data_IF_383765308668
#
_entry.id   IF_383765308668
#
_cell.length_a   1.000
_cell.length_b   1.000
_cell.length_c   1.000
_cell.angle_alpha   90.00
_cell.angle_beta   90.00
_cell.angle_gamma   90.00
#
_symmetry.space_group_name_H-M   'P 1'
#
loop_
_entity.id
_entity.type
_entity.pdbx_description
1 polymer ?
#
# COMPACT_ATOMS: atom_id res chain seq x y z
N UNK A 1 11.01 -16.77 11.40
CA UNK A 1 9.82 -16.41 11.24
C UNK A 1 9.22 -17.96 10.50
N UNK A 2 8.51 -18.75 10.80
CA UNK A 2 7.96 -20.05 10.12
C UNK A 2 6.59 -19.64 9.00
N UNK A 3 6.97 -20.59 8.25
CA UNK A 3 6.12 -20.01 6.81
C UNK A 3 4.63 -20.33 7.27
N UNK A 4 4.57 -21.58 7.49
CA UNK A 4 2.96 -21.09 8.32
C UNK A 4 2.19 -19.75 8.65
N UNK A 5 3.35 -19.47 9.80
CA UNK A 5 2.69 -18.72 10.20
C UNK A 5 2.47 -17.22 9.40
N UNK A 6 3.26 -16.90 8.20
CA UNK A 6 3.64 -16.33 7.58
C UNK A 6 1.83 -16.06 6.36
N UNK A 7 1.44 -17.17 5.67
CA UNK A 7 1.05 -17.19 5.31
C UNK A 7 -0.65 -17.34 6.01
N UNK A 8 -0.42 -17.06 7.67
CA UNK A 8 -1.62 -16.31 8.02
C UNK A 8 -1.74 -14.68 8.23
N UNK A 9 -0.65 -14.50 8.03
CA UNK A 9 -0.58 -12.69 7.96
C UNK A 9 -0.86 -12.35 7.05
N UNK A 10 -0.69 -13.09 5.66
CA UNK A 10 -0.52 -12.66 4.63
C UNK A 10 -1.10 -13.21 3.54
N UNK A 11 -2.21 -12.90 3.76
CA UNK A 11 -3.57 -13.91 2.98
C UNK A 11 -5.02 -12.76 2.84
N UNK A 12 -5.40 -13.11 1.81
CA UNK A 12 -6.91 -11.89 1.42
C UNK A 12 -6.21 -11.48 -0.03
N UNK A 13 -7.10 -10.17 -0.24
CA UNK A 13 -7.13 -9.58 -1.16
C UNK A 13 -5.56 -8.41 -1.15
N UNK A 14 -4.42 -8.36 -1.71
CA UNK A 14 -3.55 -7.54 -1.95
C UNK A 14 -4.26 -5.74 -3.01
N UNK A 15 -4.09 -5.31 -1.95
CA UNK A 15 -4.39 -3.97 -2.67
C UNK A 15 -2.96 -3.55 -3.30
N UNK A 16 -2.71 -2.86 -4.31
CA UNK A 16 -1.72 -1.73 -4.92
C UNK A 16 -2.12 -0.36 -3.93
N UNK A 17 -1.70 0.08 -3.15
CA UNK A 17 -1.72 1.68 -2.78
C UNK A 17 -1.44 2.76 -3.63
N UNK A 18 -2.10 3.23 -3.84
CA UNK A 18 -1.61 3.96 -5.38
C UNK A 18 -1.16 5.21 -4.82
N UNK A 19 0.02 5.98 -5.88
CA UNK A 19 0.69 6.96 -5.66
C UNK A 19 -0.13 7.93 -5.69
N UNK A 20 -0.61 8.98 -4.83
CA UNK A 20 -1.21 10.14 -4.80
C UNK A 20 0.03 11.22 -5.20
N UNK A 21 -0.39 11.93 -5.92
CA UNK A 21 0.30 13.17 -6.85
C UNK A 21 -0.12 14.41 -6.43
N UNK A 22 0.12 15.26 -5.79
CA UNK A 22 -0.44 16.79 -5.74
C UNK A 22 -0.31 17.06 -7.24
N UNK A 23 -0.57 18.36 -7.97
CA UNK A 23 -0.52 19.11 -9.03
C UNK A 23 0.74 19.61 -9.57
N UNK A 24 1.46 19.61 -8.69
CA UNK A 24 3.45 19.87 -9.33
C UNK A 24 3.78 18.53 -9.39
N UNK A 25 2.88 17.66 -9.48
CA UNK A 25 3.35 15.92 -9.75
C UNK A 25 4.51 15.23 -8.44
N UNK A 26 4.68 16.28 -6.92
CA UNK A 26 5.37 15.79 -5.89
C UNK A 26 4.19 14.61 -5.15
N UNK A 27 4.51 13.92 -4.48
CA UNK A 27 3.85 13.09 -3.32
C UNK A 27 3.20 13.51 -2.81
N UNK A 28 1.91 12.78 -2.46
CA UNK A 28 1.09 13.45 -1.51
C UNK A 28 1.00 12.44 -0.95
N UNK A 29 1.87 12.55 0.68
CA UNK A 29 1.88 11.58 1.30
C UNK A 29 0.74 11.54 2.57
N UNK A 30 -0.22 13.25 2.49
CA UNK A 30 -1.29 13.03 3.09
C UNK A 30 -2.22 12.07 3.09
N UNK A 31 -2.79 12.15 1.54
CA UNK A 31 -3.48 11.59 0.76
C UNK A 31 -3.74 10.17 0.83
N UNK A 32 -1.99 9.43 0.39
CA UNK A 32 -2.14 8.05 0.78
C UNK A 32 -1.91 8.14 2.30
N UNK A 33 -2.14 8.69 3.27
CA UNK A 33 -2.39 8.24 4.64
C UNK A 33 -3.75 7.91 5.00
N UNK A 34 -4.91 8.94 4.17
CA UNK A 34 -6.22 8.87 4.16
C UNK A 34 -6.63 7.70 3.39
N UNK A 35 -6.06 7.03 2.10
CA UNK A 35 -6.15 5.87 1.29
C UNK A 35 -6.07 5.08 2.83
N UNK A 36 -4.88 4.75 2.85
CA UNK A 36 -4.13 3.75 3.83
C UNK A 36 -5.22 3.67 5.05
N UNK A 37 -5.83 4.65 5.52
CA UNK A 37 -6.85 4.77 6.92
C UNK A 37 -7.90 3.89 6.60
N UNK A 38 -8.37 4.49 5.09
CA UNK A 38 -9.84 4.64 4.59
C UNK A 38 -9.44 2.78 4.40
N UNK A 39 -8.73 1.93 3.81
CA UNK A 39 -8.59 0.62 3.59
C UNK A 39 -8.96 -0.30 4.80
N UNK A 40 -8.18 0.17 5.85
CA UNK A 40 -7.94 -0.25 7.49
C UNK A 40 -9.05 -0.28 7.77
N UNK A 41 -9.75 0.88 7.66
CA UNK A 41 -11.04 0.59 8.75
C UNK A 41 -11.92 0.19 8.30
N UNK A 42 -12.12 -0.38 6.76
CA UNK A 42 -13.11 -0.97 5.98
C UNK A 42 -12.09 -2.37 5.85
N UNK A 43 -11.64 -2.92 6.70
CA UNK A 43 -11.49 -4.16 7.12
C UNK A 43 -10.12 -4.82 6.02
N UNK A 44 -9.23 -4.03 5.27
CA UNK A 44 -7.65 -4.36 5.04
C UNK A 44 -6.67 -4.71 6.27
N UNK A 45 -6.96 -5.60 6.83
CA UNK A 45 -6.35 -6.01 7.74
C UNK A 45 -5.33 -7.19 7.99
N UNK A 46 -4.39 -7.58 8.88
CA UNK A 46 -3.80 -8.47 9.09
C UNK A 46 -4.19 -9.93 9.21
N UNK A 47 -4.10 -10.47 8.11
CA UNK A 47 -4.85 -11.93 7.52
C UNK A 47 -5.88 -11.85 7.30
N UNK A 48 -6.36 -10.85 6.62
CA UNK A 48 -7.69 -10.50 5.92
C UNK A 48 -7.58 -9.62 4.40
N UNK A 49 -6.65 -8.78 4.69
CA UNK A 49 -5.81 -8.54 3.40
C UNK A 49 -4.38 -7.88 2.90
N UNK A 50 -3.53 -7.50 2.39
CA UNK A 50 -2.47 -6.96 2.08
C UNK A 50 -2.18 -5.58 1.45
N UNK A 51 -1.81 -4.66 1.81
CA UNK A 51 -1.18 -3.58 1.23
C UNK A 51 -0.23 -3.81 0.47
N UNK A 52 0.03 -3.25 -0.78
CA UNK A 52 1.53 -3.27 -1.32
C UNK A 52 1.76 -1.72 -1.44
N UNK A 53 2.93 -1.27 -1.00
CA UNK A 53 2.91 0.41 -1.30
C UNK A 53 4.22 -0.08 -2.76
N UNK A 54 4.33 1.20 -3.39
CA UNK A 54 5.07 0.94 -4.49
C UNK A 54 4.65 -0.63 -5.00
N UNK A 55 4.29 -0.93 -5.37
CA UNK A 55 3.77 -1.63 -6.39
C UNK A 55 3.80 -1.49 -7.94
N UNK A 56 3.31 -2.13 -8.98
CA UNK A 56 3.33 -1.96 -10.09
C UNK A 56 1.85 -0.60 -10.09
N UNK A 57 1.01 -1.10 -9.53
CA UNK A 57 -0.24 -0.41 -8.90
C UNK A 57 0.02 1.16 -8.68
N UNK A 58 1.34 1.34 -7.55
CA UNK A 58 1.99 2.14 -6.74
C UNK A 58 3.01 2.58 -7.69
N UNK A 59 2.85 3.12 -9.09
CA UNK A 59 3.96 3.76 -9.79
C UNK A 59 5.14 3.49 -9.34
N UNK A 60 6.12 2.40 -9.42
CA UNK A 60 7.14 2.03 -8.65
C UNK A 60 8.23 2.79 -9.07
N UNK A 61 8.33 2.70 -11.36
CA UNK A 61 8.87 2.89 -12.01
C UNK A 61 9.05 4.20 -12.34
N UNK A 62 7.79 5.21 -11.67
CA UNK A 62 7.82 6.70 -12.07
C UNK A 62 8.27 7.32 -11.25
N UNK A 63 8.90 6.68 -9.53
CA UNK A 63 9.13 7.29 -7.75
C UNK A 63 10.96 7.35 -8.45
N UNK A 64 11.24 8.02 -7.59
CA UNK A 64 12.79 8.35 -7.37
C UNK A 64 13.29 7.16 -6.24
N UNK A 65 14.47 7.15 -6.21
CA UNK A 65 15.06 5.92 -5.05
C UNK A 65 14.80 6.64 -3.81
N UNK A 66 14.66 7.93 -3.47
CA UNK A 66 13.99 8.62 -1.94
C UNK A 66 12.32 8.61 -2.22
N UNK A 67 11.47 8.46 -2.69
CA UNK A 67 10.22 8.45 -2.51
C UNK A 67 9.49 7.16 -2.35
N UNK A 68 10.50 6.04 -2.87
CA UNK A 68 10.29 5.05 -2.32
C UNK A 68 10.59 4.33 -1.41
#
# INVERSE_FOLDING_TARGET
>A
MNIASVKQILRGPMIPVITHLKADLTVDEAAIREEVRYLVDHGVVTGQGVLLAVGAGGDFNMLSVAER
#
